data_IF_225359682356
#
_entry.id   IF_225359682356
#
_cell.length_a   1.000
_cell.length_b   1.000
_cell.length_c   1.000
_cell.angle_alpha   90.00
_cell.angle_beta   90.00
_cell.angle_gamma   90.00
#
_symmetry.space_group_name_H-M   'P 1'
#
loop_
_entity.id
_entity.type
_entity.pdbx_description
1 polymer ?
#
# COMPACT_ATOMS: atom_id res chain seq x y z
N UNK A 1 -9.90 12.31 -3.67
CA UNK A 1 -8.84 11.62 -3.37
C UNK A 1 -8.94 9.41 -3.17
N UNK A 2 -7.97 8.72 -3.54
CA UNK A 2 -8.13 7.58 -3.09
C UNK A 2 -7.84 7.73 -1.58
N UNK A 3 -8.29 6.36 -0.80
CA UNK A 3 -7.76 5.94 0.35
C UNK A 3 -6.48 5.78 0.50
N UNK A 4 -6.33 5.05 0.04
CA UNK A 4 -4.68 5.07 -0.01
C UNK A 4 -3.82 5.74 0.04
N UNK A 5 -4.20 6.89 -1.24
CA UNK A 5 -3.56 8.39 -1.12
C UNK A 5 -3.39 9.11 -0.30
N UNK A 6 -4.68 9.17 0.58
CA UNK A 6 -5.06 9.88 1.52
C UNK A 6 -4.33 9.26 2.71
N UNK A 7 -4.08 8.20 2.95
CA UNK A 7 -3.46 7.32 4.53
C UNK A 7 -2.02 7.73 3.64
N UNK A 8 -1.51 7.51 2.56
CA UNK A 8 -0.28 8.04 2.67
C UNK A 8 0.17 9.42 2.96
N UNK A 9 -0.29 10.22 2.40
CA UNK A 9 -0.03 11.21 2.46
C UNK A 9 -0.17 12.35 4.16
N UNK A 10 -0.74 11.38 5.02
CA UNK A 10 -0.69 11.74 6.52
C UNK A 10 0.36 10.64 7.10
N UNK A 11 0.72 9.48 6.55
CA UNK A 11 2.00 9.10 6.80
C UNK A 11 2.95 10.17 6.82
N UNK A 12 3.50 10.87 5.58
CA UNK A 12 4.25 11.45 5.22
C UNK A 12 4.34 13.28 6.62
N UNK A 13 3.15 13.50 6.76
CA UNK A 13 3.45 14.05 8.16
C UNK A 13 3.65 13.94 9.70
N UNK A 14 3.34 12.46 9.32
CA UNK A 14 3.39 11.49 10.52
C UNK A 14 5.12 11.55 10.73
N UNK A 15 6.04 11.35 9.75
CA UNK A 15 7.20 10.83 9.56
C UNK A 15 8.08 12.03 9.91
N UNK A 16 7.89 13.48 8.87
CA UNK A 16 8.20 14.74 9.26
C UNK A 16 8.13 14.90 11.00
N UNK A 17 6.49 15.04 11.87
CA UNK A 17 6.53 15.22 13.28
C UNK A 17 8.00 14.37 13.82
N UNK A 18 8.01 12.85 13.77
CA UNK A 18 9.06 11.96 14.04
C UNK A 18 10.24 13.07 14.23
N UNK A 19 10.76 13.40 12.63
CA UNK A 19 11.85 13.95 12.16
C UNK A 19 12.44 15.22 12.86
N UNK A 20 11.64 15.95 13.06
CA UNK A 20 11.37 16.81 13.62
C UNK A 20 11.97 16.84 15.65
N UNK A 21 11.13 15.97 15.92
CA UNK A 21 10.78 15.55 17.86
C UNK A 21 12.59 15.15 17.93
N UNK A 22 13.07 14.25 16.88
CA UNK A 22 14.34 13.39 16.82
C UNK A 22 15.20 14.68 16.68
N UNK A 23 15.35 15.29 15.93
CA UNK A 23 16.47 15.88 15.58
C UNK A 23 16.41 17.73 16.75
N UNK A 24 15.22 17.94 17.31
CA UNK A 24 15.30 18.83 18.51
C UNK A 24 15.49 18.17 19.87
N UNK A 25 15.34 16.77 19.75
CA UNK A 25 15.99 16.02 21.06
C UNK A 25 17.61 15.70 21.02
N UNK A 26 18.10 15.48 19.87
CA UNK A 26 19.63 15.32 19.58
C UNK A 26 19.98 16.76 19.45
N UNK A 27 19.67 17.75 18.69
CA UNK A 27 20.73 18.83 19.34
C UNK A 27 20.77 19.69 20.59
N UNK A 28 19.12 19.28 21.30
CA UNK A 28 19.51 19.22 22.80
C UNK A 28 20.47 18.55 23.34
N UNK A 29 20.58 17.55 23.73
CA UNK A 29 21.73 16.95 23.92
C UNK A 29 22.68 16.66 23.82
N UNK A 30 23.09 17.42 22.02
CA UNK A 30 24.56 16.71 21.68
C UNK A 30 25.22 18.06 22.13
N UNK A 31 26.50 18.15 22.16
CA UNK A 31 27.71 19.16 21.74
C UNK A 31 27.57 19.34 20.35
N UNK A 32 26.56 21.01 20.07
CA UNK A 32 26.40 21.40 18.81
C UNK A 32 27.47 22.40 19.35
N UNK A 33 28.18 22.89 18.06
CA UNK A 33 28.79 24.03 17.76
C UNK A 33 27.85 25.60 17.96
N UNK A 34 27.34 25.32 17.61
CA UNK A 34 26.37 26.33 17.56
C UNK A 34 25.19 26.29 19.17
N UNK A 35 24.60 27.60 19.73
CA UNK A 35 24.25 27.46 20.66
C UNK A 35 22.79 27.96 20.20
N UNK A 36 22.00 26.79 20.18
CA UNK A 36 20.52 26.69 19.82
C UNK A 36 19.01 27.04 20.53
N UNK A 37 18.49 27.88 20.54
CA UNK A 37 17.80 28.15 21.66
C UNK A 37 17.01 27.30 22.48
N UNK A 38 17.63 26.67 23.71
CA UNK A 38 17.01 25.97 24.00
C UNK A 38 15.18 25.71 24.64
N UNK A 39 14.61 26.72 25.02
CA UNK A 39 13.62 27.07 24.93
C UNK A 39 12.56 26.37 23.75
N UNK A 40 13.18 27.35 22.59
CA UNK A 40 12.47 26.45 21.30
C UNK A 40 12.95 25.24 21.13
N UNK A 41 13.79 24.51 21.12
CA UNK A 41 13.88 23.03 20.99
C UNK A 41 12.85 22.17 21.73
N UNK A 42 12.75 22.26 22.78
CA UNK A 42 11.84 21.80 23.82
C UNK A 42 10.42 22.20 23.23
N UNK A 43 10.10 23.19 23.40
CA UNK A 43 8.78 23.93 22.58
C UNK A 43 8.62 22.72 21.15
N UNK A 44 9.66 22.59 20.39
CA UNK A 44 9.48 22.11 19.45
C UNK A 44 9.07 20.85 19.25
N UNK A 45 10.02 19.74 19.95
CA UNK A 45 10.05 18.56 20.50
C UNK A 45 8.48 18.52 21.21
N UNK A 46 8.57 19.48 22.30
CA UNK A 46 7.07 18.91 22.88
C UNK A 46 5.48 18.74 21.71
N UNK A 47 5.64 20.24 20.87
CA UNK A 47 4.89 20.10 19.91
C UNK A 47 4.38 19.06 18.83
N UNK A 48 5.88 19.10 18.29
CA UNK A 48 5.68 17.67 17.51
C UNK A 48 5.70 16.01 17.95
N UNK A 49 5.49 15.98 19.10
CA UNK A 49 5.59 14.72 19.70
C UNK A 49 3.89 14.83 20.13
N UNK A 50 3.47 15.69 20.42
CA UNK A 50 1.70 15.84 20.20
C UNK A 50 1.19 15.98 19.22
N UNK A 51 1.75 16.23 18.04
CA UNK A 51 1.03 16.19 16.84
C UNK A 51 1.41 14.47 16.63
N UNK A 52 2.61 13.81 16.69
CA UNK A 52 2.63 12.64 16.21
C UNK A 52 1.67 11.78 17.05
N UNK A 53 1.48 12.08 18.00
CA UNK A 53 0.56 11.42 18.93
C UNK A 53 -0.92 11.40 18.24
N UNK A 54 -0.82 12.38 18.38
CA UNK A 54 -2.71 12.74 17.68
C UNK A 54 -2.70 12.13 15.72
N UNK A 55 -1.21 12.17 15.44
CA UNK A 55 -1.58 11.20 13.89
C UNK A 55 -1.28 9.97 13.91
N UNK A 56 -0.51 9.26 15.20
CA UNK A 56 -0.67 8.00 15.29
C UNK A 56 -2.08 7.22 15.79
N UNK A 57 -2.59 8.01 16.94
CA UNK A 57 -3.93 7.40 17.05
C UNK A 57 -4.94 7.44 16.04
N UNK A 58 -5.07 8.85 14.87
CA UNK A 58 -6.11 8.88 14.22
C UNK A 58 -5.62 7.85 12.65
N UNK A 59 -4.59 7.60 12.27
CA UNK A 59 -4.26 6.30 11.67
C UNK A 59 -4.65 5.44 12.27
N UNK A 60 -4.40 5.26 13.06
CA UNK A 60 -4.28 4.00 13.98
C UNK A 60 -5.94 3.16 13.68
N UNK A 61 -7.04 4.01 13.87
CA UNK A 61 -8.59 4.02 14.29
C UNK A 61 -8.55 3.63 12.63
N UNK A 62 -8.28 4.29 11.60
CA UNK A 62 -8.18 3.73 10.57
C UNK A 62 -7.92 2.57 10.14
N UNK A 63 -6.65 2.29 10.56
CA UNK A 63 -5.86 0.78 10.37
C UNK A 63 -6.90 -0.47 11.04
N UNK A 64 -7.30 -0.08 12.00
CA UNK A 64 -7.84 -1.32 12.99
C UNK A 64 -9.15 -1.24 12.32
N UNK A 65 -9.70 -0.26 11.94
CA UNK A 65 -11.29 -0.33 11.11
C UNK A 65 -10.79 -0.90 9.60
N UNK A 66 -9.57 -0.70 9.01
CA UNK A 66 -9.26 -1.92 7.60
C UNK A 66 -9.60 -2.89 7.73
N UNK A 67 -8.45 -3.26 8.95
CA UNK A 67 -8.07 -4.54 9.65
C UNK A 67 -9.49 -5.37 9.79
N UNK A 68 -10.59 -4.68 10.71
CA UNK A 68 -11.70 -5.58 11.13
C UNK A 68 -12.72 -5.85 9.97
N UNK A 69 -12.53 -4.62 8.50
CA UNK A 69 -13.27 -4.91 7.23
C UNK A 69 -12.73 -5.82 6.52
N UNK A 70 -10.84 -6.33 6.53
CA UNK A 70 -10.28 -7.23 6.05
C UNK A 70 -10.29 -8.56 6.19
N UNK A 71 -10.89 -9.12 7.83
CA UNK A 71 -10.84 -10.71 7.70
C UNK A 71 -9.87 -11.21 7.78
N UNK A 72 -9.76 -12.27 7.37
CA UNK A 72 -8.83 -13.24 6.84
C UNK A 72 -7.33 -12.93 6.26
N UNK A 73 -8.18 -12.29 5.13
CA UNK A 73 -7.69 -12.05 3.52
C UNK A 73 -5.75 -10.79 3.99
N UNK A 74 -5.52 -11.03 4.66
CA UNK A 74 -4.35 -10.04 4.82
C UNK A 74 -3.10 -10.65 4.46
N UNK A 75 -2.59 -9.73 3.81
CA UNK A 75 -1.27 -9.65 3.30
C UNK A 75 0.01 -10.34 4.26
N UNK A 76 0.88 -10.77 4.44
CA UNK A 76 1.55 -10.94 5.08
C UNK A 76 2.44 -9.40 5.15
N UNK A 77 2.67 -8.22 4.48
CA UNK A 77 3.16 -7.36 4.81
C UNK A 77 2.46 -6.00 5.55
N UNK A 78 1.37 -6.43 5.41
CA UNK A 78 0.16 -5.85 6.59
C UNK A 78 -0.23 -6.25 7.90
N UNK A 79 0.02 -7.40 7.43
CA UNK A 79 0.40 -8.27 9.46
C UNK A 79 1.36 -7.16 9.77
N UNK A 80 2.80 -7.44 8.95
CA UNK A 80 3.86 -6.67 9.56
C UNK A 80 3.76 -5.38 9.97
N UNK A 81 3.75 -4.74 8.94
CA UNK A 81 2.81 -3.43 9.09
C UNK A 81 2.23 -3.00 10.68
N UNK A 82 1.61 -3.88 10.92
CA UNK A 82 0.53 -4.10 12.33
C UNK A 82 1.14 -4.56 13.07
N UNK A 83 2.06 -5.36 12.99
CA UNK A 83 2.67 -5.33 14.55
C UNK A 83 3.89 -4.84 14.73
N UNK A 84 4.40 -4.22 13.30
CA UNK A 84 5.20 -3.09 13.91
C UNK A 84 4.76 -1.49 14.56
N UNK A 85 3.50 -1.70 13.91
CA UNK A 85 2.56 -0.12 14.29
C UNK A 85 2.36 -0.67 15.93
N UNK A 86 1.71 -1.74 16.54
CA UNK A 86 1.69 -2.07 17.80
C UNK A 86 2.81 -1.94 18.57
N UNK A 87 4.01 -2.21 18.26
CA UNK A 87 5.33 -2.01 19.19
C UNK A 87 5.63 -0.56 19.30
N UNK A 88 5.01 0.34 18.30
CA UNK A 88 5.35 2.17 17.89
C UNK A 88 4.49 2.41 19.09
N UNK A 89 3.34 2.15 19.48
CA UNK A 89 2.57 2.25 20.07
C UNK A 89 3.28 1.96 21.77
N UNK A 90 3.27 0.97 22.23
CA UNK A 90 3.82 0.21 23.26
C UNK A 90 5.17 1.27 23.71
N UNK A 91 5.52 1.07 22.85
CA UNK A 91 7.08 1.51 23.04
C UNK A 91 6.80 3.29 23.48
N UNK A 92 5.72 3.64 22.73
CA UNK A 92 5.69 5.15 22.74
C UNK A 92 4.72 5.71 24.26
N UNK A 93 3.73 4.60 24.42
CA UNK A 93 3.01 5.10 25.88
C UNK A 93 4.29 4.73 26.68
N UNK A 94 5.13 3.55 27.20
CA UNK A 94 5.50 3.38 27.66
C UNK A 94 7.11 5.08 27.92
N UNK A 95 7.17 5.05 27.21
CA UNK A 95 8.12 6.64 27.20
C UNK A 95 7.03 7.78 27.74
N UNK A 96 5.81 8.01 27.38
CA UNK A 96 5.04 8.97 28.38
C UNK A 96 4.96 8.65 29.75
N UNK A 97 4.83 7.22 30.10
CA UNK A 97 4.51 6.41 31.21
C UNK A 97 5.91 6.95 32.02
N UNK A 98 7.13 7.09 31.84
CA UNK A 98 8.69 6.72 32.32
C UNK A 98 8.47 8.38 32.08
N UNK A 99 8.13 9.48 31.52
CA UNK A 99 8.40 10.42 31.43
C UNK A 99 7.51 11.07 32.74
N UNK A 100 6.10 10.49 33.13
CA UNK A 100 5.25 11.31 33.63
C UNK A 100 5.22 11.18 35.05
N UNK A 101 5.84 9.58 35.67
CA UNK A 101 5.79 8.78 36.57
C UNK A 101 7.16 8.64 36.96
N UNK A 102 7.74 8.03 36.42
CA UNK A 102 9.28 7.38 36.77
C UNK A 102 10.16 8.11 36.32
N UNK A 103 10.53 8.97 37.38
CA UNK A 103 11.79 9.79 37.16
C UNK A 103 13.12 8.99 37.07
N UNK A 104 13.39 8.21 37.68
CA UNK A 104 14.41 7.87 37.77
C UNK A 104 14.98 6.86 36.64
N UNK A 105 14.17 6.28 35.66
CA UNK A 105 14.53 6.15 34.24
C UNK A 105 14.27 7.04 33.23
N UNK A 106 14.19 8.33 33.40
CA UNK A 106 14.45 9.09 32.45
C UNK A 106 16.11 9.14 31.92
N UNK A 107 16.70 8.64 32.29
CA UNK A 107 17.97 7.90 31.21
C UNK A 107 17.68 7.42 30.30
N UNK A 108 16.74 6.61 30.08
CA UNK A 108 16.35 5.47 28.92
C UNK A 108 15.83 6.45 27.80
N UNK A 109 15.16 7.68 28.07
CA UNK A 109 13.97 8.11 27.53
C UNK A 109 14.55 8.53 25.94
N UNK A 110 16.03 8.81 25.76
CA UNK A 110 16.29 9.01 24.36
C UNK A 110 16.23 7.68 23.70
N UNK A 111 16.67 6.61 24.30
CA UNK A 111 17.13 5.34 23.25
C UNK A 111 15.37 5.26 22.82
N UNK A 112 14.59 4.93 23.89
CA UNK A 112 13.17 4.45 23.56
C UNK A 112 12.66 5.99 22.59
N UNK A 113 12.81 7.59 22.65
CA UNK A 113 12.78 7.94 21.45
C UNK A 113 13.18 7.72 19.78
N UNK A 114 14.40 6.68 19.79
CA UNK A 114 15.46 6.43 18.73
C UNK A 114 14.37 5.43 18.26
N UNK A 115 14.12 4.14 18.95
CA UNK A 115 13.57 3.02 19.26
C UNK A 115 12.17 3.41 17.98
N UNK A 116 11.47 4.51 18.96
CA UNK A 116 9.83 5.06 18.03
C UNK A 116 9.98 5.45 17.05
N UNK A 117 11.33 5.90 16.66
CA UNK A 117 11.63 6.66 15.01
C UNK A 117 11.59 6.08 14.36
N UNK A 118 12.53 4.87 14.89
CA UNK A 118 12.98 3.93 13.99
C UNK A 118 12.29 3.02 13.28
N UNK A 119 10.98 2.20 14.25
CA UNK A 119 9.79 1.54 13.99
C UNK A 119 9.17 2.31 13.46
N UNK A 120 8.86 3.73 13.72
CA UNK A 120 8.20 4.25 12.46
C UNK A 120 8.14 4.64 11.22
N UNK A 121 9.57 4.84 10.72
CA UNK A 121 9.75 4.37 9.68
C UNK A 121 9.38 3.48 9.13
N UNK A 122 10.22 2.31 9.38
CA UNK A 122 10.15 1.02 8.88
C UNK A 122 8.14 0.48 8.83
N UNK A 123 7.69 1.19 9.49
CA UNK A 123 5.81 0.84 9.21
C UNK A 123 5.61 2.16 8.57
N UNK A 124 6.46 3.48 8.10
CA UNK A 124 6.45 4.02 7.13
C UNK A 124 6.55 3.27 5.64
N UNK A 125 7.49 2.55 5.50
CA UNK A 125 8.33 1.91 4.21
C UNK A 125 7.65 0.76 4.09
N UNK A 126 7.00 0.01 4.77
CA UNK A 126 6.28 -0.79 4.73
C UNK A 126 4.51 -0.82 4.24
N UNK A 127 4.32 0.36 4.21
CA UNK A 127 2.68 1.29 3.79
C UNK A 127 3.54 2.31 2.74
N UNK A 128 3.35 3.66 2.97
CA UNK A 128 2.77 4.69 2.32
C UNK A 128 4.87 4.20 1.52
N UNK A 129 5.59 4.21 1.98
CA UNK A 129 6.72 4.55 0.56
C UNK A 129 7.20 3.28 0.03
N UNK A 130 6.43 1.90 0.59
CA UNK A 130 5.74 1.00 -1.14
C UNK A 130 4.59 1.05 -2.05
N UNK A 131 3.59 1.86 -1.69
CA UNK A 131 3.27 2.83 -1.98
C UNK A 131 3.41 3.60 -3.31
N UNK A 132 4.49 4.44 -2.63
CA UNK A 132 4.82 5.69 -3.14
C UNK A 132 5.68 5.13 -4.69
N UNK A 133 6.84 4.25 -4.23
CA UNK A 133 7.83 3.34 -4.67
C UNK A 133 7.34 2.53 -5.77
N UNK A 134 6.02 1.77 -5.79
CA UNK A 134 4.79 1.26 -7.02
C UNK A 134 4.42 2.23 -8.05
N UNK A 135 3.85 2.97 -7.68
CA UNK A 135 3.40 4.55 -8.14
C UNK A 135 4.48 5.11 -9.00
N UNK A 136 5.21 5.10 -8.69
CA UNK A 136 6.64 5.45 -9.77
C UNK A 136 7.03 4.62 -10.54
N UNK A 137 7.90 3.62 -10.03
CA UNK A 137 7.49 2.24 -10.87
C UNK A 137 6.40 1.79 -12.37
N UNK A 138 5.03 1.95 -11.79
CA UNK A 138 4.36 1.64 -12.34
C UNK A 138 4.11 3.26 -13.63
N UNK A 139 4.61 4.46 -13.34
CA UNK A 139 4.76 5.58 -14.13
C UNK A 139 5.99 5.20 -14.99
N UNK A 140 6.97 4.84 -14.10
CA UNK A 140 8.16 4.59 -15.25
C UNK A 140 7.87 2.99 -16.57
N UNK A 141 7.05 2.58 -15.66
CA UNK A 141 6.74 1.27 -16.78
C UNK A 141 6.03 1.50 -17.87
N UNK A 142 4.97 2.09 -17.25
CA UNK A 142 3.65 3.17 -18.75
C UNK A 142 4.86 3.93 -19.17
N UNK A 143 5.95 4.69 -18.94
CA UNK A 143 6.82 5.16 -20.35
C UNK A 143 7.51 4.88 -21.17
N UNK A 144 7.77 3.23 -20.47
CA UNK A 144 8.88 2.14 -21.53
C UNK A 144 7.80 1.93 -22.72
N UNK A 145 6.69 1.41 -21.78
CA UNK A 145 5.79 0.64 -22.23
C UNK A 145 4.67 1.33 -24.06
N UNK A 146 4.99 2.31 -23.45
CA UNK A 146 4.33 3.38 -24.53
C UNK A 146 5.38 3.35 -26.05
N UNK A 147 6.54 2.64 -26.19
CA UNK A 147 7.27 2.59 -27.05
C UNK A 147 7.89 1.23 -27.28
N UNK A 148 7.49 0.02 -26.50
CA UNK A 148 7.31 -0.79 -27.05
C UNK A 148 5.70 -1.34 -27.53
N UNK A 149 5.12 -0.83 -28.53
CA UNK A 149 4.01 -1.23 -29.17
C UNK A 149 4.57 -2.61 -29.17
N UNK A 150 4.16 -4.37 -28.89
CA UNK A 150 4.51 -5.43 -29.07
C UNK A 150 4.03 -5.76 -30.15
N UNK A 151 4.57 -6.80 -31.21
CA UNK A 151 3.89 -6.98 -32.16
C UNK A 151 2.80 -7.71 -32.00
N UNK A 152 1.61 -6.84 -32.97
CA UNK A 152 0.00 -7.22 -32.40
C UNK A 152 0.13 -8.85 -33.06
N UNK A 153 0.71 -9.59 -32.20
CA UNK A 153 0.35 -11.00 -32.43
C UNK A 153 -1.22 -11.29 -32.81
N UNK A 154 -1.39 -11.63 -33.98
CA UNK A 154 -3.27 -11.76 -34.34
C UNK A 154 -3.86 -12.98 -33.73
N UNK A 155 -4.11 -12.64 -32.60
CA UNK A 155 -4.97 -14.19 -31.68
C UNK A 155 -6.36 -14.84 -32.48
N UNK A 156 -6.31 -15.99 -32.76
CA UNK A 156 -7.24 -16.83 -32.70
C UNK A 156 -8.16 -16.62 -31.58
N UNK A 157 -9.49 -16.41 -32.52
CA UNK A 157 -10.88 -16.29 -31.56
C UNK A 157 -11.34 -17.83 -31.19
N UNK A 158 -10.62 -18.92 -31.89
CA UNK A 158 -10.81 -20.41 -31.64
C UNK A 158 -10.43 -21.10 -30.33
N UNK A 159 -8.93 -20.97 -30.62
CA UNK A 159 -7.59 -20.61 -29.34
C UNK A 159 -8.24 -20.00 -28.02
N UNK A 160 -8.74 -19.00 -28.47
CA UNK A 160 -8.52 -18.50 -26.97
C UNK A 160 -9.97 -18.83 -26.25
N UNK A 161 -10.90 -19.17 -27.01
CA UNK A 161 -12.46 -19.71 -26.82
C UNK A 161 -11.80 -21.65 -25.64
N UNK A 162 -10.83 -21.86 -26.74
CA UNK A 162 -10.88 -23.48 -25.70
C UNK A 162 -9.60 -23.15 -24.72
N UNK A 163 -8.90 -22.13 -24.75
CA UNK A 163 -7.84 -21.60 -23.73
C UNK A 163 -9.76 -21.31 -22.38
N UNK A 164 -10.18 -20.14 -22.86
CA UNK A 164 -10.89 -19.33 -21.85
C UNK A 164 -11.86 -21.13 -21.48
N UNK A 165 -12.15 -21.81 -21.93
CA UNK A 165 -13.10 -23.09 -21.37
C UNK A 165 -12.34 -23.68 -20.66
N UNK A 166 -10.86 -24.06 -21.01
CA UNK A 166 -10.12 -24.93 -20.21
C UNK A 166 -9.70 -24.15 -18.47
N UNK A 167 -9.56 -22.76 -18.77
CA UNK A 167 -8.94 -22.26 -17.54
C UNK A 167 -10.01 -21.21 -17.05
N UNK A 168 -11.06 -20.66 -17.36
CA UNK A 168 -11.76 -19.57 -17.33
C UNK A 168 -13.01 -19.42 -16.74
N UNK A 169 -14.09 -20.75 -18.03
CA UNK A 169 -15.29 -21.14 -17.35
C UNK A 169 -15.71 -21.77 -15.88
N UNK A 170 -14.96 -22.05 -15.24
CA UNK A 170 -15.09 -22.60 -14.02
C UNK A 170 -15.39 -22.12 -13.37
N UNK A 171 -15.22 -20.76 -13.62
CA UNK A 171 -15.69 -19.14 -12.60
C UNK A 171 -16.51 -18.20 -13.37
N UNK A 172 -16.24 -18.03 -14.88
CA UNK A 172 -16.16 -16.70 -15.39
C UNK A 172 -17.99 -17.28 -16.40
N UNK A 173 -18.79 -16.57 -16.09
CA UNK A 173 -19.69 -16.22 -17.22
C UNK A 173 -19.70 -15.37 -18.06
N UNK A 174 -19.88 -15.74 -19.58
CA UNK A 174 -19.66 -14.86 -21.17
C UNK A 174 -20.88 -13.82 -21.27
N UNK A 175 -22.09 -14.75 -21.11
CA UNK A 175 -23.44 -14.31 -21.61
C UNK A 175 -24.20 -12.85 -21.10
N UNK A 176 -23.65 -12.93 -19.24
CA UNK A 176 -24.22 -12.26 -18.53
C UNK A 176 -23.03 -11.44 -17.58
N UNK A 177 -23.82 -10.35 -16.91
CA UNK A 177 -22.70 -9.01 -16.40
C UNK A 177 -22.87 -9.45 -15.08
N UNK A 178 -23.93 -9.94 -14.27
CA UNK A 178 -23.76 -10.29 -12.84
C UNK A 178 -22.70 -11.45 -12.25
N UNK A 179 -22.59 -10.93 -11.19
CA UNK A 179 -21.94 -12.09 -10.62
C UNK A 179 -22.01 -13.41 -9.39
N UNK A 180 -21.68 -14.21 -9.80
CA UNK A 180 -22.24 -15.38 -9.08
C UNK A 180 -20.98 -16.54 -8.64
N UNK A 181 -20.30 -15.32 -7.66
CA UNK A 181 -19.10 -16.19 -7.10
C UNK A 181 -17.76 -15.40 -8.08
N UNK A 182 -17.99 -15.35 -9.34
CA UNK A 182 -16.90 -14.40 -10.15
C UNK A 182 -17.84 -13.50 -10.93
N UNK A 183 -17.29 -12.70 -11.09
CA UNK A 183 -17.69 -11.10 -12.35
C UNK A 183 -18.03 -11.94 -13.56
N UNK A 184 -18.99 -11.50 -14.52
CA UNK A 184 -19.57 -11.87 -15.65
C UNK A 184 -18.97 -11.30 -16.44
N UNK A 185 -18.23 -12.09 -17.63
CA UNK A 185 -17.40 -11.07 -18.84
C UNK A 185 -18.32 -10.50 -20.17
N UNK A 186 -19.28 -10.42 -20.18
CA UNK A 186 -20.11 -10.38 -21.36
C UNK A 186 -19.52 -8.88 -21.89
N UNK A 187 -19.41 -7.96 -22.43
CA UNK A 187 -18.99 -6.89 -23.11
C UNK A 187 -18.04 -6.60 -22.14
N UNK A 188 -16.56 -6.99 -21.70
CA UNK A 188 -15.63 -6.89 -20.71
C UNK A 188 -14.78 -5.64 -20.99
N UNK A 189 -14.38 -6.00 -22.31
CA UNK A 189 -13.52 -5.02 -22.66
C UNK A 189 -14.26 -3.88 -23.34
N UNK A 190 -15.63 -3.59 -23.21
CA UNK A 190 -16.79 -2.32 -23.71
C UNK A 190 -16.40 -1.66 -22.28
N UNK A 191 -16.54 -1.90 -21.52
CA UNK A 191 -16.70 -1.48 -20.16
C UNK A 191 -15.83 -0.28 -20.07
N UNK A 192 -16.52 0.96 -18.99
CA UNK A 192 -15.44 1.65 -18.28
C UNK A 192 -14.12 0.85 -17.25
N UNK A 193 -15.12 0.27 -16.75
CA UNK A 193 -13.75 -0.14 -15.26
C UNK A 193 -14.39 -1.84 -15.36
N UNK A 194 -13.51 -2.55 -14.54
CA UNK A 194 -13.60 -4.53 -14.35
C UNK A 194 -14.52 -4.28 -13.11
N UNK A 195 -15.43 -5.13 -12.79
CA UNK A 195 -16.38 -5.31 -11.80
C UNK A 195 -15.96 -5.36 -10.51
N UNK A 196 -14.52 -6.04 -10.31
CA UNK A 196 -14.17 -6.33 -8.95
C UNK A 196 -13.36 -5.68 -8.77
N UNK A 197 -12.42 -5.29 -9.45
CA UNK A 197 -11.36 -4.55 -8.73
C UNK A 197 -11.74 -2.96 -9.52
N UNK A 198 -12.32 -2.19 -10.00
CA UNK A 198 -12.67 -1.49 -10.57
C UNK A 198 -11.88 0.05 -11.35
N UNK A 199 -10.77 -1.09 -11.97
CA UNK A 199 -9.60 -0.78 -12.46
C UNK A 199 -10.09 -0.36 -14.37
N UNK A 200 -9.89 0.29 -15.33
CA UNK A 200 -10.00 0.72 -16.36
C UNK A 200 -9.97 -0.56 -17.28
N UNK A 201 -10.89 -1.09 -17.51
CA UNK A 201 -11.48 -2.49 -18.84
C UNK A 201 -10.27 -1.98 -20.29
N UNK A 202 -8.95 -1.68 -19.74
CA UNK A 202 -8.09 -1.81 -20.77
C UNK A 202 -7.49 -3.14 -21.33
N UNK A 203 -7.03 -3.45 -22.50
CA UNK A 203 -6.33 -4.52 -22.96
C UNK A 203 -5.02 -5.16 -21.87
N UNK A 204 -4.54 -3.78 -21.41
CA UNK A 204 -3.10 -3.96 -20.29
C UNK A 204 -3.49 -4.07 -19.22
N UNK A 205 -4.93 -3.55 -18.63
CA UNK A 205 -5.48 -4.07 -17.41
C UNK A 205 -5.58 -5.45 -17.46
N UNK A 206 -6.14 -5.75 -18.05
CA UNK A 206 -6.65 -7.11 -18.21
C UNK A 206 -5.69 -8.43 -18.25
N UNK A 207 -4.74 -7.93 -19.19
CA UNK A 207 -3.11 -8.74 -18.80
C UNK A 207 -2.54 -8.34 -17.54
N UNK A 208 -2.78 -7.57 -16.76
CA UNK A 208 -2.04 -7.39 -15.81
C UNK A 208 -2.72 -8.11 -14.55
N UNK A 209 -4.45 -8.29 -15.20
CA UNK A 209 -5.22 -8.64 -14.10
C UNK A 209 -4.48 -10.06 -14.06
N UNK A 210 -4.54 -10.85 -15.34
CA UNK A 210 -3.88 -11.96 -15.38
C UNK A 210 -2.61 -12.56 -14.77
N UNK A 211 -1.80 -11.55 -14.72
CA UNK A 211 -0.50 -12.00 -13.96
C UNK A 211 -0.49 -11.68 -12.60
N UNK A 212 -1.35 -10.73 -12.43
CA UNK A 212 -1.94 -9.97 -10.65
C UNK A 212 -2.72 -10.35 -10.64
N UNK A 213 -3.70 -11.42 -10.13
CA UNK A 213 -5.13 -11.59 -9.87
C UNK A 213 -5.79 -10.34 -8.53
N UNK A 214 -6.64 -10.08 -8.43
CA UNK A 214 -7.88 -9.64 -8.00
C UNK A 214 -8.42 -10.52 -6.97
N UNK A 215 -8.02 -10.28 -5.50
CA UNK A 215 -9.38 -11.19 -4.78
C UNK A 215 -8.91 -12.79 -5.01
N UNK A 216 -10.04 -13.55 -5.14
CA UNK A 216 -9.56 -15.05 -4.95
C UNK A 216 -9.25 -15.75 -6.87
N UNK A 217 -9.19 -14.95 -7.71
CA UNK A 217 -8.76 -15.64 -9.09
C UNK A 217 -7.18 -15.74 -9.04
N UNK A 218 -7.40 -16.99 -9.72
CA UNK A 218 -5.80 -17.57 -9.79
C UNK A 218 -4.81 -16.28 -10.34
N UNK A 219 -3.40 -16.83 -10.19
CA UNK A 219 -2.63 -16.09 -11.56
C UNK A 219 -2.36 -17.12 -12.16
N UNK A 220 -2.34 -16.37 -13.52
CA UNK A 220 -1.68 -17.06 -15.11
C UNK A 220 -0.22 -16.76 -15.71
N UNK A 221 0.94 -16.98 -14.91
CA UNK A 221 1.87 -16.91 -14.76
C UNK A 221 2.96 -17.19 -16.42
N UNK A 222 2.12 -18.34 -16.63
CA UNK A 222 2.37 -19.41 -17.47
C UNK A 222 1.86 -19.72 -18.93
N UNK A 223 1.34 -18.40 -18.75
CA UNK A 223 0.56 -18.07 -20.59
C UNK A 223 1.88 -17.51 -21.29
N UNK A 224 2.04 -18.20 -22.28
CA UNK A 224 2.65 -17.63 -23.26
C UNK A 224 2.34 -16.13 -23.89
N UNK A 225 2.65 -15.37 -24.83
CA UNK A 225 2.36 -14.08 -25.62
C UNK A 225 1.25 -14.51 -26.36
N UNK A 226 1.33 -16.12 -27.13
CA UNK A 226 0.53 -16.19 -28.12
C UNK A 226 -0.84 -16.68 -27.39
N UNK A 227 -0.86 -17.25 -26.32
CA UNK A 227 -1.96 -17.44 -25.84
C UNK A 227 -2.64 -16.63 -25.03
N UNK A 228 -1.95 -15.50 -24.31
CA UNK A 228 -2.54 -13.97 -24.19
C UNK A 228 -3.28 -13.13 -25.41
N UNK A 229 -2.75 -13.16 -26.48
CA UNK A 229 -2.99 -12.78 -27.66
C UNK A 229 -4.70 -13.48 -28.04
N UNK A 230 -4.72 -15.02 -28.58
CA UNK A 230 -5.88 -15.72 -28.35
C UNK A 230 -6.67 -15.12 -27.83
N UNK A 231 -6.58 -15.37 -26.25
CA UNK A 231 -7.17 -14.90 -25.36
C UNK A 231 -7.97 -13.78 -25.18
N UNK A 232 -7.37 -12.55 -25.54
CA UNK A 232 -7.85 -11.48 -25.64
C UNK A 232 -8.66 -11.08 -27.18
N UNK A 233 -8.77 -11.48 -28.20
CA UNK A 233 -9.12 -11.97 -29.22
C UNK A 233 -10.60 -12.22 -29.08
N UNK A 234 -10.36 -13.79 -28.39
CA UNK A 234 -12.20 -14.38 -27.53
C UNK A 234 -12.69 -13.42 -27.11
N UNK A 235 -11.79 -12.46 -25.94
CA UNK A 235 -12.75 -11.41 -25.16
C UNK A 235 -13.19 -10.81 -25.83
N UNK A 236 -12.70 -10.26 -26.92
CA UNK A 236 -13.27 -8.90 -27.36
C UNK A 236 -14.38 -9.34 -28.66
N UNK A 237 -14.89 -10.35 -28.12
CA UNK A 237 -16.30 -11.12 -29.13
C UNK A 237 -17.06 -11.02 -28.11
N UNK A 238 -17.13 -10.76 -26.95
CA UNK A 238 -17.82 -10.87 -25.78
C UNK A 238 -18.74 -10.00 -25.76
#
# INVERSE_FOLDING_TARGET
MSFFMFKSILAVFFLLAGIIALFSMLTLMGKTERKANAKLLRRLHKGSGLVFAALLLFISYFCVKYWASAGDQISTRAVFHGVLAFAVIIVFVLKLLIVRFYKQFLKFVPVMGLTVFALSFIVFKTSAGYFFLRTFCAHAESSEISTLSPPVLKGKIDNGAALFSSKCASCHSTDREESQGAPGLKNILKREKLPASQRPATVETILLQLKKPFRVMPAFPSLSEQELADLLAYLNTL
#
